data_IF_141275149314
#
_entry.id   IF_141275149314
#
_cell.length_a   1.000
_cell.length_b   1.000
_cell.length_c   1.000
_cell.angle_alpha   90.00
_cell.angle_beta   90.00
_cell.angle_gamma   90.00
#
_symmetry.space_group_name_H-M   'P 1'
#
loop_
_entity.id
_entity.type
_entity.pdbx_description
1 polymer ?
#
# COMPACT_ATOMS: atom_id res chain seq x y z
N UNK A 1 -7.48 5.92 -15.49
CA UNK A 1 -7.23 4.35 -15.30
C UNK A 1 -7.07 4.60 -14.24
N UNK A 2 -7.69 3.32 -13.59
CA UNK A 2 -7.55 2.61 -12.50
C UNK A 2 -6.98 1.50 -12.28
N UNK A 3 -5.82 0.84 -11.92
CA UNK A 3 -4.93 0.14 -11.85
C UNK A 3 -5.24 -0.88 -10.34
N UNK A 4 -5.50 -1.96 -10.51
CA UNK A 4 -5.77 -2.62 -9.54
C UNK A 4 -4.27 -3.82 -8.99
N UNK A 5 -4.05 -3.71 -7.94
CA UNK A 5 -2.41 -4.68 -7.39
C UNK A 5 -3.29 -5.46 -6.43
N UNK A 6 -3.09 -6.87 -7.05
CA UNK A 6 -2.74 -7.97 -5.87
C UNK A 6 -1.98 -9.02 -5.29
N UNK A 7 -1.59 -9.35 -4.54
CA UNK A 7 -0.10 -10.46 -4.25
C UNK A 7 -1.14 -11.94 -3.86
N UNK A 8 -0.97 -12.99 -4.53
CA UNK A 8 -1.74 -13.64 -4.30
C UNK A 8 -0.74 -15.17 -4.50
N UNK A 9 -1.34 -16.30 -3.49
CA UNK A 9 -0.64 -17.31 -4.03
C UNK A 9 -1.11 -18.18 -4.74
N UNK A 10 -1.41 -19.38 -5.15
CA UNK A 10 -1.60 -19.82 -6.94
C UNK A 10 -2.85 -20.59 -6.36
N UNK A 11 -3.11 -20.80 -5.45
CA UNK A 11 -4.98 -21.11 -5.12
C UNK A 11 -5.63 -19.78 -4.69
N UNK A 12 -5.45 -18.66 -4.54
CA UNK A 12 -5.94 -17.34 -4.80
C UNK A 12 -6.01 -17.28 -3.14
N UNK A 13 -5.39 -17.04 -2.55
CA UNK A 13 -5.13 -16.78 -0.95
C UNK A 13 -3.81 -15.40 -0.82
N UNK A 14 -4.83 -14.75 -0.52
CA UNK A 14 -3.68 -13.31 0.19
C UNK A 14 -3.37 -13.10 1.46
N UNK A 15 -3.40 -14.57 2.51
CA UNK A 15 -2.71 -14.75 3.56
C UNK A 15 -2.57 -16.07 3.73
N UNK A 16 -2.34 -16.74 4.70
CA UNK A 16 -2.26 -17.81 5.69
C UNK A 16 -3.56 -18.09 6.48
N UNK A 17 -3.66 -19.15 6.93
CA UNK A 17 -4.85 -18.84 8.33
C UNK A 17 -4.68 -18.41 9.57
N UNK A 18 -3.25 -18.03 9.53
CA UNK A 18 -2.58 -17.59 10.81
C UNK A 18 -2.32 -16.00 10.45
N UNK A 19 -2.68 -15.47 9.03
CA UNK A 19 -2.58 -13.72 9.06
C UNK A 19 -1.90 -13.06 8.42
N UNK A 20 -0.52 -14.10 7.98
CA UNK A 20 0.68 -13.91 7.60
C UNK A 20 0.29 -14.03 6.26
N UNK A 21 1.42 -12.70 5.48
CA UNK A 21 0.95 -12.67 4.30
C UNK A 21 2.31 -12.20 3.92
N UNK A 22 3.47 -12.14 4.58
CA UNK A 22 4.53 -11.80 4.04
C UNK A 22 5.79 -13.05 3.57
N UNK A 23 6.16 -13.22 2.80
CA UNK A 23 6.14 -12.71 1.58
C UNK A 23 5.85 -13.65 0.22
N UNK A 24 4.42 -13.16 0.32
CA UNK A 24 3.91 -14.10 -0.99
C UNK A 24 4.36 -13.50 -2.27
N UNK A 25 5.14 -12.19 -2.84
CA UNK A 25 5.70 -12.07 -3.87
C UNK A 25 7.28 -11.96 -3.75
N UNK A 26 7.60 -12.24 -4.81
CA UNK A 26 9.58 -12.00 -4.85
C UNK A 26 9.71 -10.51 -4.70
N UNK A 27 11.11 -10.13 -4.67
CA UNK A 27 11.79 -9.18 -4.39
C UNK A 27 11.76 -8.27 -5.78
N UNK A 28 11.38 -8.97 -6.97
CA UNK A 28 11.35 -8.22 -8.37
C UNK A 28 10.28 -7.67 -8.29
N UNK A 29 8.95 -8.46 -8.09
CA UNK A 29 7.60 -7.89 -8.24
C UNK A 29 7.73 -6.70 -7.41
N UNK A 30 7.97 -6.39 -6.00
CA UNK A 30 7.73 -5.61 -4.93
C UNK A 30 8.49 -4.29 -5.44
N UNK A 31 10.07 -5.15 -6.12
CA UNK A 31 10.46 -3.21 -6.99
C UNK A 31 9.65 -2.63 -8.38
N UNK A 32 8.38 -3.65 -8.58
CA UNK A 32 8.12 -3.32 -9.93
C UNK A 32 6.61 -2.35 -9.32
N UNK A 33 6.12 -2.84 -8.04
CA UNK A 33 5.30 -2.14 -7.44
C UNK A 33 5.88 -0.80 -7.09
N UNK A 34 6.64 -0.15 -7.17
CA UNK A 34 6.85 1.01 -6.68
C UNK A 34 7.53 1.67 -7.98
N UNK A 35 7.72 1.23 -9.35
CA UNK A 35 7.57 1.89 -10.90
C UNK A 35 5.70 2.17 -10.94
N UNK A 36 4.77 1.02 -10.85
CA UNK A 36 3.62 1.54 -10.78
C UNK A 36 3.04 2.52 -9.65
N UNK A 37 3.74 3.02 -8.90
CA UNK A 37 3.33 3.77 -8.26
C UNK A 37 4.19 5.20 -8.10
N UNK A 38 4.81 5.04 -9.15
CA UNK A 38 5.81 6.32 -9.13
C UNK A 38 4.72 6.80 -10.96
N UNK A 39 3.93 6.29 -11.55
CA UNK A 39 3.35 6.35 -12.57
C UNK A 39 1.72 7.00 -11.92
N UNK A 40 1.51 6.71 -10.78
CA UNK A 40 0.07 6.88 -9.90
C UNK A 40 -0.14 8.64 -9.67
N UNK A 41 -0.97 9.07 -9.76
CA UNK A 41 -1.23 9.87 -9.45
C UNK A 41 -2.06 9.87 -8.35
N UNK A 42 -2.34 8.94 -7.44
CA UNK A 42 -2.68 8.51 -5.92
C UNK A 42 -2.94 7.21 -6.06
N UNK A 43 -2.61 6.32 -4.54
CA UNK A 43 -2.81 5.22 -4.29
C UNK A 43 -3.67 4.99 -3.65
N UNK A 44 -4.47 4.00 -3.59
CA UNK A 44 -5.60 3.77 -2.40
C UNK A 44 -5.52 2.16 -1.85
N UNK A 45 -6.13 2.30 -0.91
CA UNK A 45 -6.20 1.69 0.32
C UNK A 45 -7.55 1.35 1.23
N UNK A 46 -7.91 0.07 1.84
CA UNK A 46 -9.18 0.55 2.95
C UNK A 46 -8.32 0.04 4.26
N UNK A 47 -9.17 0.73 4.95
CA UNK A 47 -8.71 0.06 6.27
C UNK A 47 -7.82 -0.57 6.83
N UNK A 48 -8.92 -1.77 6.54
CA UNK A 48 -8.69 -3.22 7.00
C UNK A 48 -6.75 -3.51 6.90
N UNK A 49 -6.29 -2.80 5.60
CA UNK A 49 -5.11 -3.41 5.27
C UNK A 49 -4.06 -2.40 5.97
N UNK A 50 -4.73 -0.78 6.71
CA UNK A 50 -3.55 -0.26 6.95
C UNK A 50 -3.61 -0.69 8.29
N UNK A 51 -4.61 -1.46 9.17
CA UNK A 51 -4.60 -2.09 10.42
C UNK A 51 -4.18 -3.26 10.36
N UNK A 52 -3.69 -4.22 9.06
CA UNK A 52 -3.41 -5.12 9.18
C UNK A 52 -1.73 -5.12 9.07
N UNK A 53 -1.40 -3.99 8.26
CA UNK A 53 0.13 -4.34 7.63
C UNK A 53 0.79 -2.75 8.35
N UNK A 54 0.29 -1.88 8.55
CA UNK A 54 0.77 0.05 8.59
C UNK A 54 1.54 0.31 7.38
N UNK A 55 1.17 -0.26 6.23
CA UNK A 55 1.88 0.17 5.30
C UNK A 55 2.38 2.06 5.13
N UNK A 56 3.43 2.22 4.43
CA UNK A 56 3.76 3.33 4.13
C UNK A 56 3.08 4.36 2.87
N UNK A 57 2.92 2.93 2.09
CA UNK A 57 2.68 3.72 0.68
C UNK A 57 3.09 4.44 -0.32
N UNK A 58 4.36 5.26 0.24
CA UNK A 58 5.29 6.13 -0.59
C UNK A 58 5.81 5.21 -1.09
N UNK A 59 6.69 6.23 -2.45
CA UNK A 59 7.31 6.31 -3.70
C UNK A 59 8.91 6.05 -2.47
N UNK A 60 9.76 5.08 -2.94
CA UNK A 60 10.99 5.01 -2.05
C UNK A 60 12.00 4.78 -3.42
N UNK A 61 11.33 5.26 -4.84
CA UNK A 61 12.95 5.05 -5.79
C UNK A 61 13.76 6.20 -5.67
N UNK A 62 15.14 5.89 -5.87
CA UNK A 62 15.96 7.01 -6.35
C UNK A 62 15.34 7.95 -6.92
N UNK A 63 15.92 9.55 -6.68
CA UNK A 63 15.17 10.26 -7.58
C UNK A 63 13.79 10.43 -7.62
N UNK A 64 13.05 10.22 -6.72
CA UNK A 64 11.51 10.44 -6.61
C UNK A 64 11.29 12.16 -6.32
N UNK A 65 11.07 12.55 -7.20
CA UNK A 65 10.42 14.27 -7.08
C UNK A 65 9.14 14.29 -6.36
N UNK A 66 8.59 13.08 -6.51
CA UNK A 66 6.79 13.40 -6.13
C UNK A 66 6.30 12.31 -5.55
N UNK A 67 5.11 12.54 -4.25
CA UNK A 67 4.80 11.30 -3.92
C UNK A 67 3.36 11.38 -4.32
N UNK A 68 2.94 10.32 -4.99
CA UNK A 68 1.23 10.20 -5.12
C UNK A 68 0.80 10.09 -4.08
N UNK A 69 -0.59 11.11 -3.79
CA UNK A 69 -1.45 11.26 -2.88
C UNK A 69 -2.08 9.55 -2.35
N UNK A 70 -1.72 9.46 -1.63
CA UNK A 70 -2.59 8.77 -0.25
C UNK A 70 -4.06 8.82 -0.06
N UNK A 71 -5.17 7.36 -0.62
CA UNK A 71 -5.85 7.90 -0.10
C UNK A 71 -6.83 6.49 0.53
N UNK A 72 -7.10 6.92 1.85
CA UNK A 72 -7.30 5.40 2.82
C UNK A 72 -8.92 5.30 2.68
N UNK A 73 -9.66 4.23 2.76
CA UNK A 73 -10.76 4.54 2.65
C UNK A 73 -11.60 3.87 4.13
N UNK A 74 -11.82 4.89 4.82
CA UNK A 74 -12.37 4.41 5.88
C UNK A 74 -13.42 4.78 6.80
N UNK A 75 -14.65 4.33 6.62
CA UNK A 75 -15.99 4.48 7.10
C UNK A 75 -16.19 5.02 8.10
N UNK A 76 -15.41 4.32 9.27
CA UNK A 76 -15.65 3.97 10.28
C UNK A 76 -14.71 5.51 11.31
N UNK A 77 -13.38 6.04 10.72
CA UNK A 77 -12.91 6.75 11.05
C UNK A 77 -11.16 6.14 12.53
N UNK A 78 -11.24 4.88 12.06
CA UNK A 78 -10.57 3.65 12.58
C UNK A 78 -9.30 4.05 12.41
N UNK A 79 -8.66 4.86 11.46
CA UNK A 79 -7.25 4.92 10.91
C UNK A 79 -6.51 5.51 12.72
N UNK A 80 -5.50 5.02 13.21
CA UNK A 80 -4.44 5.20 14.59
C UNK A 80 -4.14 6.56 13.73
N UNK A 81 -3.58 7.76 14.80
CA UNK A 81 -2.94 8.65 14.66
C UNK A 81 -1.40 8.13 14.30
N UNK A 82 -0.92 7.22 14.82
CA UNK A 82 0.36 7.09 14.85
C UNK A 82 0.92 5.75 13.89
N UNK A 83 -0.67 5.57 12.92
CA UNK A 83 -0.14 5.05 11.16
C UNK A 83 1.27 5.34 10.27
N UNK A 84 2.08 4.81 10.14
CA UNK A 84 2.66 4.85 9.68
C UNK A 84 2.65 5.46 7.99
N UNK A 85 1.63 5.12 7.20
CA UNK A 85 0.78 5.83 6.23
C UNK A 85 0.79 7.41 6.08
N UNK A 86 0.32 8.15 7.46
CA UNK A 86 0.61 9.61 7.91
C UNK A 86 1.94 10.14 8.11
N UNK A 87 2.97 9.53 8.23
CA UNK A 87 4.47 10.18 8.62
C UNK A 87 5.15 9.94 7.31
N UNK A 88 4.77 9.03 6.29
CA UNK A 88 5.64 9.00 5.38
C UNK A 88 5.18 10.30 4.19
N UNK A 89 6.23 10.93 3.69
CA UNK A 89 6.24 11.77 2.75
C UNK A 89 5.18 11.90 1.54
N UNK A 90 4.59 13.27 1.68
CA UNK A 90 3.15 13.04 0.68
C UNK A 90 2.17 13.42 1.78
N UNK A 91 1.14 13.71 0.70
CA UNK A 91 -0.09 14.02 1.13
C UNK A 91 -1.05 12.73 1.52
N UNK A 92 -2.00 12.25 2.78
CA UNK A 92 -2.62 11.04 2.95
C UNK A 92 -4.29 11.94 2.85
N UNK A 93 -4.84 11.13 2.33
CA UNK A 93 -6.81 11.50 2.55
C UNK A 93 -7.34 10.04 3.22
N UNK A 94 -8.34 10.92 4.01
CA UNK A 94 -8.89 9.26 4.69
C UNK A 94 -10.55 9.90 4.10
#
# INVERSE_FOLDING_TARGET
>A
LLRLKLAASLDGRTALASGESRWITGEAARADVQRLRARAGAVMTGIGTVLADDPRLDLRLPGASRQPLRVVLDRSLALPPAARILDAPGETLV
#
